data_IF_659463252029
#
_entry.id   IF_659463252029
#
_cell.length_a   1.000
_cell.length_b   1.000
_cell.length_c   1.000
_cell.angle_alpha   90.00
_cell.angle_beta   90.00
_cell.angle_gamma   90.00
#
_symmetry.space_group_name_H-M   'P 1'
#
loop_
_entity.id
_entity.type
_entity.pdbx_description
1 polymer ?
#
# COMPACT_ATOMS: atom_id res chain seq x y z
N UNK A 1 -57.90 -2.51 -22.88
CA UNK A 1 -57.20 -3.50 -21.83
C UNK A 1 -55.90 -3.67 -22.07
N UNK A 2 -55.64 -3.57 -23.40
CA UNK A 2 -53.88 -3.84 -23.95
C UNK A 2 -53.06 -3.08 -23.16
N UNK A 3 -53.66 -1.33 -22.89
CA UNK A 3 -52.50 -0.86 -22.54
C UNK A 3 -52.16 -0.86 -20.71
N UNK A 4 -53.27 -1.06 -20.27
CA UNK A 4 -52.79 -1.60 -18.69
C UNK A 4 -52.10 -2.97 -17.96
N UNK A 5 -52.05 -3.78 -19.48
CA UNK A 5 -51.21 -4.95 -19.17
C UNK A 5 -49.36 -4.66 -19.80
N UNK A 6 -49.28 -3.45 -20.77
CA UNK A 6 -48.11 -3.53 -20.74
C UNK A 6 -47.27 -2.77 -19.55
N UNK A 7 -48.17 -1.57 -18.73
CA UNK A 7 -47.26 -1.14 -17.88
C UNK A 7 -47.31 -1.72 -16.63
N UNK A 8 -47.91 -2.81 -16.42
CA UNK A 8 -47.96 -4.19 -15.70
C UNK A 8 -46.29 -5.11 -15.54
N UNK A 9 -46.01 -5.08 -16.76
CA UNK A 9 -45.21 -5.73 -17.12
C UNK A 9 -43.87 -4.46 -17.18
N UNK A 10 -43.74 -3.33 -17.87
CA UNK A 10 -42.86 -2.43 -18.01
C UNK A 10 -42.17 -2.20 -16.92
N UNK A 11 -43.46 -1.54 -16.21
CA UNK A 11 -42.46 -1.05 -14.61
C UNK A 11 -41.38 -1.51 -13.69
N UNK A 12 -42.26 -2.98 -13.78
CA UNK A 12 -41.24 -4.18 -12.32
C UNK A 12 -39.72 -4.08 -13.57
N UNK A 13 -40.00 -4.53 -15.32
CA UNK A 13 -39.11 -4.51 -15.50
C UNK A 13 -38.02 -3.14 -16.17
N UNK A 14 -37.89 -2.50 -15.61
CA UNK A 14 -37.37 -0.81 -15.85
C UNK A 14 -36.97 -1.05 -14.65
N UNK A 15 -37.98 -1.18 -13.71
CA UNK A 15 -37.03 -0.99 -12.06
C UNK A 15 -36.18 -2.11 -12.04
N UNK A 16 -35.96 -3.02 -12.57
CA UNK A 16 -34.85 -4.23 -12.53
C UNK A 16 -33.95 -3.69 -13.08
N UNK A 17 -34.43 -3.46 -14.48
CA UNK A 17 -33.12 -2.87 -15.27
C UNK A 17 -32.00 -1.24 -14.45
N UNK A 18 -32.92 -0.50 -13.92
CA UNK A 18 -31.60 0.35 -13.47
C UNK A 18 -31.47 0.05 -11.71
N UNK A 19 -31.83 -1.20 -11.22
CA UNK A 19 -31.36 -1.59 -10.27
C UNK A 19 -30.18 -2.56 -11.01
N UNK A 20 -29.70 -3.24 -11.91
CA UNK A 20 -28.52 -4.09 -12.13
C UNK A 20 -28.03 -2.67 -12.75
N UNK A 21 -28.20 -1.99 -13.65
CA UNK A 21 -27.15 -0.38 -13.94
C UNK A 21 -27.02 -0.13 -12.51
N UNK A 22 -27.47 0.49 -11.21
CA UNK A 22 -27.33 0.96 -10.23
C UNK A 22 -25.82 -0.39 -9.54
N UNK A 23 -25.93 -1.65 -9.63
CA UNK A 23 -25.67 -2.87 -9.18
C UNK A 23 -24.37 -2.50 -9.84
N UNK A 24 -23.90 -3.26 -11.11
CA UNK A 24 -22.88 -2.87 -11.97
C UNK A 24 -21.88 -1.73 -11.33
N UNK A 25 -22.77 -0.48 -11.21
CA UNK A 25 -21.98 1.17 -11.24
C UNK A 25 -21.18 0.93 -9.69
N UNK A 26 -21.59 0.50 -8.63
CA UNK A 26 -21.88 -0.09 -7.26
C UNK A 26 -20.32 -1.01 -6.86
N UNK A 27 -20.64 -1.90 -7.79
CA UNK A 27 -19.41 -3.56 -8.10
C UNK A 27 -18.69 -3.52 -9.09
N UNK A 28 -18.76 -2.61 -9.57
CA UNK A 28 -17.47 -2.45 -11.11
C UNK A 28 -15.90 -2.26 -10.19
N UNK A 29 -16.21 -0.72 -9.65
CA UNK A 29 -14.74 -0.60 -9.27
C UNK A 29 -13.98 -1.50 -8.18
N UNK A 30 -14.40 -1.90 -6.92
CA UNK A 30 -14.47 -3.18 -5.70
C UNK A 30 -14.16 -4.26 -6.44
N UNK A 31 -14.94 -5.13 -7.71
CA UNK A 31 -14.78 -6.07 -8.65
C UNK A 31 -13.04 -6.13 -9.24
N UNK A 32 -13.22 -4.63 -9.93
CA UNK A 32 -11.66 -4.58 -10.61
C UNK A 32 -10.48 -4.55 -9.84
N UNK A 33 -10.66 -4.26 -8.98
CA UNK A 33 -9.79 -4.25 -7.81
C UNK A 33 -9.28 -5.79 -7.30
N UNK A 34 -10.27 -6.19 -6.90
CA UNK A 34 -10.26 -8.21 -6.93
C UNK A 34 -9.56 -8.23 -7.93
N UNK A 35 -10.09 -8.01 -8.99
CA UNK A 35 -9.53 -9.01 -10.46
C UNK A 35 -8.44 -8.42 -10.63
N UNK A 36 -7.78 -7.31 -10.07
CA UNK A 36 -6.21 -6.57 -10.66
C UNK A 36 -5.60 -7.42 -9.43
N UNK A 37 -5.67 -7.66 -8.38
CA UNK A 37 -5.42 -7.98 -7.06
C UNK A 37 -4.73 -9.44 -7.30
N UNK A 38 -5.70 -10.69 -7.82
CA UNK A 38 -5.81 -11.90 -7.82
C UNK A 38 -5.10 -11.92 -9.62
N UNK A 39 -4.91 -10.96 -10.73
CA UNK A 39 -4.88 -12.16 -12.07
C UNK A 39 -3.56 -10.75 -12.40
N UNK A 40 -3.35 -9.53 -12.08
CA UNK A 40 -2.52 -8.36 -12.91
C UNK A 40 -1.35 -8.43 -11.59
N UNK A 41 -1.54 -8.38 -10.51
CA UNK A 41 -0.94 -7.63 -9.75
C UNK A 41 0.36 -9.02 -9.45
N UNK A 42 0.16 -9.75 -9.31
CA UNK A 42 1.47 -11.39 -9.41
C UNK A 42 2.11 -11.15 -10.57
N UNK A 43 2.03 -10.33 -11.57
CA UNK A 43 3.14 -10.45 -12.72
C UNK A 43 3.87 -8.47 -12.63
N UNK A 44 3.04 -7.63 -12.08
CA UNK A 44 3.19 -6.47 -11.91
C UNK A 44 4.45 -6.59 -10.51
N UNK A 45 4.45 -7.60 -9.45
CA UNK A 45 4.92 -7.71 -8.31
C UNK A 45 6.44 -8.30 -8.78
N UNK A 46 6.67 -9.35 -9.44
CA UNK A 46 7.99 -10.09 -10.39
C UNK A 46 8.60 -8.57 -10.90
N UNK A 47 8.06 -7.82 -11.27
CA UNK A 47 8.94 -6.17 -12.27
C UNK A 47 8.94 -5.69 -11.28
N UNK A 48 8.37 -5.12 -9.99
CA UNK A 48 8.55 -4.56 -8.96
C UNK A 48 9.72 -4.93 -8.23
N UNK A 49 9.66 -6.17 -7.97
CA UNK A 49 10.89 -6.83 -7.19
C UNK A 49 12.25 -6.93 -8.46
N UNK A 50 12.10 -7.15 -9.55
CA UNK A 50 13.39 -7.00 -10.17
C UNK A 50 14.08 -5.50 -10.32
N UNK A 51 13.48 -4.39 -10.04
CA UNK A 51 14.10 -3.14 -10.35
C UNK A 51 15.26 -3.39 -9.23
N UNK A 52 14.98 -3.52 -7.83
CA UNK A 52 16.33 -3.47 -6.89
C UNK A 52 17.68 -4.17 -7.89
N UNK A 53 17.43 -5.53 -8.55
CA UNK A 53 18.40 -5.99 -9.45
C UNK A 53 18.97 -5.20 -10.26
N UNK A 54 17.80 -4.52 -11.64
CA UNK A 54 18.00 -3.92 -12.51
C UNK A 54 18.98 -2.61 -12.31
N UNK A 55 18.75 -2.36 -11.26
CA UNK A 55 19.53 -0.89 -10.61
C UNK A 55 20.82 -0.67 -10.59
N UNK A 56 20.98 -1.99 -9.63
CA UNK A 56 22.12 -1.85 -9.41
C UNK A 56 23.34 -1.82 -9.32
N UNK A 57 23.22 -1.96 -11.03
CA UNK A 57 24.56 -1.74 -12.26
C UNK A 57 24.49 -0.31 -12.25
N UNK A 58 25.64 0.71 -12.27
CA UNK A 58 25.65 2.00 -12.57
C UNK A 58 25.57 2.38 -14.14
N UNK A 59 26.33 0.98 -15.12
CA UNK A 59 26.22 1.44 -16.36
C UNK A 59 25.21 1.44 -16.81
N UNK A 60 24.02 0.49 -16.47
CA UNK A 60 22.70 0.56 -16.87
C UNK A 60 21.69 1.48 -15.95
N UNK A 61 22.27 1.83 -15.19
CA UNK A 61 21.44 2.77 -14.24
C UNK A 61 21.47 4.65 -15.07
N UNK A 62 22.85 4.92 -15.25
CA UNK A 62 23.34 5.82 -16.24
C UNK A 62 22.43 5.60 -17.75
N UNK A 63 22.70 4.65 -18.32
CA UNK A 63 22.03 4.70 -19.73
C UNK A 63 20.63 4.90 -19.80
N UNK A 64 19.69 4.24 -18.59
CA UNK A 64 18.18 4.07 -18.69
C UNK A 64 18.00 4.52 -17.54
N UNK A 65 18.77 5.37 -17.19
CA UNK A 65 17.54 6.05 -15.38
C UNK A 65 16.80 6.75 -15.88
N UNK A 66 16.02 7.04 -16.73
CA UNK A 66 14.52 7.19 -16.91
C UNK A 66 13.33 6.14 -17.14
N UNK A 67 13.88 5.07 -17.22
CA UNK A 67 13.03 3.45 -16.95
C UNK A 67 12.79 3.53 -15.49
N UNK A 68 13.77 3.88 -14.36
CA UNK A 68 14.05 3.63 -13.17
C UNK A 68 12.98 4.37 -12.64
N UNK A 69 13.01 6.21 -13.24
CA UNK A 69 12.88 7.21 -12.47
C UNK A 69 11.23 6.66 -11.73
N UNK A 70 11.00 7.15 -10.28
CA UNK A 70 9.74 7.30 -9.68
C UNK A 70 8.87 8.19 -10.97
N UNK A 71 7.23 7.53 -10.60
CA UNK A 71 6.44 8.27 -12.15
C UNK A 71 5.04 8.73 -10.59
N UNK A 72 5.75 10.13 -11.27
CA UNK A 72 4.33 10.55 -9.52
C UNK A 72 2.67 10.02 -10.37
N UNK A 73 2.49 9.76 -11.57
CA UNK A 73 1.16 8.81 -11.76
C UNK A 73 0.91 7.79 -10.83
N UNK A 74 2.21 6.98 -10.82
CA UNK A 74 1.55 5.48 -9.89
C UNK A 74 1.08 6.00 -8.61
N UNK A 75 1.67 6.88 -7.88
CA UNK A 75 1.33 7.21 -6.25
C UNK A 75 -0.26 8.02 -6.83
N UNK A 76 -0.55 9.00 -8.05
CA UNK A 76 -2.00 9.19 -7.80
C UNK A 76 -3.02 8.40 -8.09
N UNK A 77 -2.36 7.04 -8.96
CA UNK A 77 -3.88 6.22 -9.37
C UNK A 77 -3.53 5.27 -8.27
N UNK A 78 -2.35 5.06 -7.06
CA UNK A 78 -3.06 4.00 -5.87
C UNK A 78 -3.89 5.37 -4.69
N UNK A 79 -3.78 6.65 -4.71
CA UNK A 79 -4.52 7.34 -4.17
C UNK A 79 -5.76 7.54 -4.61
N UNK A 80 -6.02 7.14 -5.84
CA UNK A 80 -7.69 7.11 -6.34
C UNK A 80 -8.10 5.74 -6.15
N UNK A 81 -7.51 4.62 -6.46
CA UNK A 81 -7.62 3.78 -5.69
C UNK A 81 -8.20 3.68 -4.00
N UNK A 82 -7.71 3.75 -3.29
CA UNK A 82 -7.94 4.01 -1.90
C UNK A 82 -9.23 5.10 -1.36
N UNK A 83 -9.33 6.33 -2.01
CA UNK A 83 -9.97 7.39 -1.65
C UNK A 83 -11.09 6.34 -1.91
N UNK A 84 -11.83 5.53 -2.38
CA UNK A 84 -13.50 4.93 -1.91
C UNK A 84 -13.15 3.84 -1.07
N UNK A 85 -12.22 3.32 -0.46
CA UNK A 85 -11.93 1.83 -0.24
C UNK A 85 -13.00 1.45 1.27
N UNK A 86 -13.31 2.59 2.02
CA UNK A 86 -14.16 2.69 3.21
C UNK A 86 -15.92 2.22 2.68
N UNK A 87 -16.82 2.97 1.26
CA UNK A 87 -17.78 3.12 0.28
C UNK A 87 -17.96 1.12 0.41
N UNK A 88 -16.59 0.76 -0.67
CA UNK A 88 -16.13 -0.67 -1.71
C UNK A 88 -16.30 -1.40 -0.62
N UNK A 89 -15.50 -1.21 0.37
CA UNK A 89 -15.87 -2.06 1.38
C UNK A 89 -16.68 -2.63 2.16
N UNK A 90 -17.69 -1.46 2.28
CA UNK A 90 -19.19 -1.73 2.46
C UNK A 90 -20.54 -2.56 1.71
N UNK A 91 -20.02 -2.26 0.52
CA UNK A 91 -20.40 -2.70 -1.15
C UNK A 91 -19.81 -4.16 -0.64
N UNK A 92 -18.86 -4.71 -0.59
CA UNK A 92 -18.42 -5.79 -1.06
C UNK A 92 -18.94 -6.77 0.35
N UNK A 93 -18.58 -6.18 1.88
CA UNK A 93 -19.26 -6.64 2.56
C UNK A 93 -21.02 -7.18 2.59
N UNK A 94 -21.58 -6.29 1.92
CA UNK A 94 -23.10 -6.63 1.68
C UNK A 94 -23.55 -7.77 0.71
N UNK A 95 -22.18 -8.00 0.01
CA UNK A 95 -22.16 -9.10 -1.19
C UNK A 95 -21.81 -10.42 -1.08
N UNK A 96 -21.41 -10.44 0.31
CA UNK A 96 -20.05 -11.59 0.71
C UNK A 96 -18.64 -11.43 0.12
N UNK A 97 -17.98 -10.56 -0.08
CA UNK A 97 -16.94 -10.64 -1.20
C UNK A 97 -15.86 -9.76 -0.28
N UNK A 98 -16.01 -9.60 0.75
CA UNK A 98 -15.55 -8.58 2.02
C UNK A 98 -13.85 -8.80 2.44
N UNK A 99 -13.98 -10.60 2.36
CA UNK A 99 -12.40 -10.57 2.53
C UNK A 99 -11.64 -11.06 1.40
N UNK A 100 -11.85 -11.39 -0.14
CA UNK A 100 -11.54 -10.90 -1.22
C UNK A 100 -10.90 -9.43 -1.97
N UNK A 101 -11.88 -8.89 -1.03
CA UNK A 101 -11.92 -7.16 -1.03
C UNK A 101 -10.63 -6.27 -0.19
N UNK A 102 -10.72 -7.18 1.05
CA UNK A 102 -9.54 -6.97 2.12
C UNK A 102 -8.35 -7.22 1.27
N UNK A 103 -7.85 -8.73 0.95
CA UNK A 103 -7.03 -9.32 0.01
C UNK A 103 -6.15 -8.65 -0.71
N UNK A 104 -7.41 -7.64 -1.67
CA UNK A 104 -6.88 -7.00 -3.08
C UNK A 104 -6.51 -5.73 -2.03
N UNK A 105 -6.52 -4.96 -1.26
CA UNK A 105 -6.11 -4.47 -0.69
C UNK A 105 -4.73 -4.32 0.75
N UNK A 106 -4.97 -5.60 0.66
CA UNK A 106 -3.00 -5.97 0.84
C UNK A 106 -2.54 -5.80 -0.22
N UNK A 107 -2.80 -5.89 -1.53
CA UNK A 107 -2.04 -6.27 -2.68
C UNK A 107 -1.73 -4.70 -3.23
N UNK A 108 -2.80 -3.77 -2.58
CA UNK A 108 -2.50 -2.45 -3.24
C UNK A 108 -1.67 -1.84 -2.61
N UNK A 109 -1.51 -2.33 -0.96
CA UNK A 109 -0.62 -1.90 0.18
C UNK A 109 0.93 -2.17 -0.26
N UNK A 110 0.71 -3.25 -0.76
CA UNK A 110 2.14 -3.95 -1.31
C UNK A 110 2.74 -3.44 -2.66
N UNK A 111 2.47 -3.22 -3.49
CA UNK A 111 1.98 -2.48 -4.32
C UNK A 111 3.24 -0.79 -4.07
N UNK A 112 2.04 -0.15 -3.12
CA UNK A 112 2.62 1.21 -2.55
C UNK A 112 3.81 0.75 -1.94
N UNK A 113 4.03 -0.16 -1.39
CA UNK A 113 5.58 0.09 -0.52
C UNK A 113 6.73 -0.26 -1.71
N UNK A 114 6.55 -1.40 -2.80
CA UNK A 114 7.32 -1.17 -3.72
C UNK A 114 8.24 -0.25 -4.77
N UNK A 115 6.83 0.50 -4.78
CA UNK A 115 7.01 1.98 -5.64
C UNK A 115 7.82 3.30 -4.75
N UNK A 116 7.27 2.76 -3.07
CA UNK A 116 8.30 3.36 -1.75
C UNK A 116 9.53 2.99 -1.89
N UNK A 117 9.65 2.28 -2.15
CA UNK A 117 10.99 1.37 -1.59
C UNK A 117 12.03 1.48 -3.52
N UNK A 118 11.27 1.63 -4.31
CA UNK A 118 12.18 1.94 -5.53
C UNK A 118 12.59 3.34 -5.82
N UNK A 119 11.53 4.27 -5.46
CA UNK A 119 11.94 5.88 -5.24
C UNK A 119 12.69 5.63 -4.41
N UNK A 120 12.58 5.35 -3.11
CA UNK A 120 14.13 5.79 -2.65
C UNK A 120 15.71 5.34 -2.98
N UNK A 121 15.81 3.81 -3.80
CA UNK A 121 16.88 3.19 -4.12
C UNK A 121 17.39 4.21 -5.38
N UNK A 122 16.65 5.04 -6.14
CA UNK A 122 16.78 6.02 -6.93
C UNK A 122 17.52 7.55 -6.28
N UNK A 123 16.56 8.13 -6.15
CA UNK A 123 17.35 9.12 -5.57
C UNK A 123 18.18 9.19 -4.11
N UNK A 124 18.28 7.76 -3.61
CA UNK A 124 19.86 7.68 -2.87
C UNK A 124 21.00 6.51 -3.27
N UNK A 125 20.75 6.46 -4.65
CA UNK A 125 21.53 5.62 -5.42
C UNK A 125 23.00 5.71 -5.30
N UNK A 126 23.88 6.98 -4.66
CA UNK A 126 25.36 6.65 -4.58
C UNK A 126 25.39 6.34 -3.17
N UNK A 127 23.97 6.32 -1.78
CA UNK A 127 24.49 5.90 -0.65
C UNK A 127 24.92 4.01 -0.94
N UNK A 128 23.92 3.46 -2.42
CA UNK A 128 24.22 2.16 -1.92
C UNK A 128 24.86 1.58 -3.24
N UNK A 129 25.57 2.60 -4.12
CA UNK A 129 26.63 2.18 -5.22
C UNK A 129 27.90 3.22 -5.36
N UNK A 130 29.22 2.39 -5.43
CA UNK A 130 30.34 2.72 -5.43
C UNK A 130 30.51 3.86 -7.02
N UNK A 131 30.55 4.69 -7.31
CA UNK A 131 30.25 5.87 -8.35
C UNK A 131 31.48 6.56 -8.87
N UNK A 132 32.16 6.79 -9.72
CA UNK A 132 33.47 7.28 -10.03
C UNK A 132 33.16 9.02 -10.18
N UNK A 133 33.59 10.06 -10.44
CA UNK A 133 33.65 11.57 -10.56
C UNK A 133 32.66 11.73 -11.27
N UNK A 134 32.85 10.92 -13.02
CA UNK A 134 31.41 11.66 -14.04
C UNK A 134 30.13 11.12 -13.38
N UNK A 135 30.18 9.95 -13.13
CA UNK A 135 29.00 9.13 -12.92
C UNK A 135 28.14 10.04 -11.73
N UNK A 136 29.10 10.71 -10.60
CA UNK A 136 28.49 11.41 -9.82
C UNK A 136 28.42 13.11 -10.10
N UNK A 137 28.73 13.18 -11.13
CA UNK A 137 28.41 14.61 -11.75
C UNK A 137 26.71 14.09 -12.32
N UNK A 138 26.95 13.48 -13.40
CA UNK A 138 25.61 13.07 -14.06
C UNK A 138 24.54 12.44 -13.14
N UNK A 139 24.83 12.07 -11.75
CA UNK A 139 23.17 11.70 -10.74
C UNK A 139 22.82 12.84 -10.31
N UNK A 140 23.97 14.00 -10.22
CA UNK A 140 23.37 15.56 -9.51
C UNK A 140 22.69 15.72 -10.71
N UNK A 141 22.83 16.03 -12.11
CA UNK A 141 21.83 16.40 -12.97
C UNK A 141 21.23 15.89 -12.99
N UNK A 142 20.65 14.08 -12.77
CA UNK A 142 19.16 13.44 -12.63
C UNK A 142 18.57 14.00 -11.58
N UNK A 143 19.10 14.49 -9.95
CA UNK A 143 18.61 14.70 -9.19
C UNK A 143 17.58 16.22 -9.58
N UNK A 144 18.86 17.08 -10.32
CA UNK A 144 18.53 18.33 -10.55
C UNK A 144 17.05 18.32 -11.38
N UNK A 145 17.14 17.69 -12.51
CA UNK A 145 15.86 17.25 -13.72
C UNK A 145 14.57 16.21 -12.47
N UNK A 146 15.25 15.83 -11.30
CA UNK A 146 14.04 15.14 -10.63
C UNK A 146 13.11 15.92 -9.63
N UNK A 147 13.62 16.52 -8.90
CA UNK A 147 13.77 17.32 -8.20
C UNK A 147 11.75 17.73 -7.72
N UNK A 148 11.21 18.21 -8.36
CA UNK A 148 9.83 18.01 -9.11
C UNK A 148 9.12 16.81 -8.26
N UNK A 149 9.76 15.89 -8.44
CA UNK A 149 9.52 14.36 -8.25
C UNK A 149 9.55 14.30 -6.84
N UNK A 150 10.51 14.20 -6.32
CA UNK A 150 11.59 14.13 -4.80
C UNK A 150 10.44 14.91 -4.01
N UNK A 151 9.39 15.95 -4.73
CA UNK A 151 9.24 16.59 -3.44
C UNK A 151 7.00 16.35 -3.58
N UNK A 152 6.93 16.64 -5.23
CA UNK A 152 5.06 16.34 -4.77
C UNK A 152 5.13 14.57 -4.68
N UNK A 153 5.85 13.45 -4.78
CA UNK A 153 5.30 11.91 -4.55
C UNK A 153 4.87 11.57 -2.79
N UNK A 154 6.28 12.30 -2.18
CA UNK A 154 6.01 12.11 -0.68
C UNK A 154 4.27 13.28 0.01
N UNK A 155 3.89 14.06 -1.30
CA UNK A 155 2.41 14.34 -0.35
C UNK A 155 1.33 13.31 -0.83
N UNK A 156 2.03 12.55 -2.12
CA UNK A 156 0.97 11.36 -2.63
C UNK A 156 0.90 10.00 -1.52
N UNK A 157 1.96 9.98 -1.46
CA UNK A 157 2.53 8.51 -0.16
C UNK A 157 1.57 9.08 1.17
N UNK A 158 1.67 10.19 1.25
CA UNK A 158 0.96 10.77 2.64
C UNK A 158 -0.42 10.45 3.15
N UNK A 159 -0.95 11.04 1.56
CA UNK A 159 -2.26 11.08 1.14
C UNK A 159 -3.05 9.65 1.62
N UNK A 160 -2.27 8.80 0.67
CA UNK A 160 -2.65 7.45 0.84
C UNK A 160 -2.35 6.74 2.30
N UNK A 161 -1.55 6.69 3.23
CA UNK A 161 -1.14 6.18 4.27
C UNK A 161 -2.07 6.88 5.32
N UNK A 162 -2.38 8.27 4.76
CA UNK A 162 -3.56 8.33 5.46
C UNK A 162 -5.03 8.44 5.75
N UNK A 163 -5.40 8.09 4.03
CA UNK A 163 -6.40 7.62 3.80
C UNK A 163 -6.65 5.70 4.25
N UNK A 164 -5.96 5.14 4.32
CA UNK A 164 -5.33 3.74 4.53
C UNK A 164 -6.01 3.99 6.35
N UNK A 165 -5.40 4.63 7.17
CA UNK A 165 -5.46 4.97 8.27
C UNK A 165 -6.76 5.04 8.93
N UNK A 166 -7.37 5.43 8.14
CA UNK A 166 -8.84 6.57 8.12
C UNK A 166 -10.24 4.72 8.04
N UNK A 167 -9.57 4.49 7.69
CA UNK A 167 -9.94 2.79 6.86
C UNK A 167 -10.08 2.07 8.15
N UNK A 168 -8.71 2.20 7.97
CA UNK A 168 -8.25 1.27 9.30
C UNK A 168 -8.94 1.06 10.62
N UNK A 169 -9.48 2.49 11.53
CA UNK A 169 -9.87 2.91 12.13
C UNK A 169 -11.72 3.06 12.19
N UNK A 170 -11.71 2.65 10.75
CA UNK A 170 -12.99 2.41 10.27
C UNK A 170 -13.42 0.84 10.51
N UNK A 171 -12.95 0.01 9.97
CA UNK A 171 -12.97 -1.53 10.20
C UNK A 171 -12.32 -2.18 11.46
N UNK A 172 -11.54 -1.42 12.42
CA UNK A 172 -11.36 -1.71 14.23
C UNK A 172 -12.71 -1.59 14.60
N UNK A 173 -13.23 -0.23 14.42
CA UNK A 173 -14.75 -0.04 15.17
C UNK A 173 -15.53 -0.85 14.77
N UNK A 174 -15.86 -1.46 13.83
CA UNK A 174 -17.30 -2.04 13.05
C UNK A 174 -16.69 -3.41 13.01
N UNK A 175 -15.47 -4.40 13.49
CA UNK A 175 -15.20 -5.46 12.91
C UNK A 175 -15.38 -6.39 14.06
N UNK A 176 -16.13 -5.89 15.28
CA UNK A 176 -15.24 -6.79 16.76
C UNK A 176 -15.77 -7.97 17.36
N UNK A 177 -16.59 -9.13 15.78
CA UNK A 177 -16.42 -10.33 16.01
C UNK A 177 -15.78 -11.10 15.26
N UNK A 178 -14.88 -10.78 14.29
CA UNK A 178 -13.98 -11.66 13.74
C UNK A 178 -12.91 -11.69 13.86
N UNK A 179 -11.97 -12.22 14.43
CA UNK A 179 -10.57 -12.57 14.74
C UNK A 179 -9.53 -12.53 13.59
N UNK A 180 -10.35 -13.41 12.40
CA UNK A 180 -10.18 -13.26 10.99
C UNK A 180 -9.66 -11.47 10.38
N UNK A 181 -11.15 -11.05 10.43
CA UNK A 181 -10.96 -9.74 9.88
C UNK A 181 -10.04 -8.87 10.69
N UNK A 182 -9.93 -8.80 11.87
CA UNK A 182 -9.09 -8.32 13.43
C UNK A 182 -7.38 -8.35 12.54
N UNK A 183 -7.23 -9.33 12.22
CA UNK A 183 -6.02 -10.11 11.62
C UNK A 183 -5.33 -9.80 10.48
N UNK A 184 -6.20 -9.69 9.22
CA UNK A 184 -5.71 -9.11 8.33
C UNK A 184 -5.64 -7.44 8.26
N UNK A 185 -6.76 -6.94 9.13
CA UNK A 185 -6.51 -5.72 8.79
C UNK A 185 -5.46 -5.12 9.68
N UNK A 186 -5.17 -5.89 10.76
CA UNK A 186 -3.66 -5.00 11.56
C UNK A 186 -2.44 -5.44 10.68
N UNK A 187 -2.40 -6.43 10.02
CA UNK A 187 -1.03 -6.99 9.05
C UNK A 187 -1.28 -5.68 8.29
N UNK A 188 -1.98 -5.02 7.72
CA UNK A 188 -2.29 -4.53 6.33
C UNK A 188 -1.46 -3.00 6.90
N UNK A 189 -2.39 -2.76 7.91
CA UNK A 189 -2.03 -1.13 8.68
C UNK A 189 -0.15 -1.47 8.86
N UNK A 190 0.26 -2.47 9.84
CA UNK A 190 1.85 -2.60 10.33
C UNK A 190 2.19 -2.85 8.80
N UNK A 191 2.31 -3.45 8.11
CA UNK A 191 3.06 -3.24 6.86
C UNK A 191 3.18 -1.55 6.10
N UNK A 192 1.67 -1.12 6.00
CA UNK A 192 1.95 -0.12 5.66
C UNK A 192 2.83 1.28 6.05
N UNK A 193 2.25 1.20 7.36
CA UNK A 193 3.26 1.96 8.36
C UNK A 193 3.92 1.79 8.32
N UNK A 194 4.60 0.76 8.54
CA UNK A 194 6.57 0.03 8.01
C UNK A 194 7.19 0.65 6.90
N UNK A 195 6.32 0.29 5.35
CA UNK A 195 6.70 0.53 4.19
C UNK A 195 7.00 2.23 4.21
N UNK A 196 5.70 2.89 4.81
CA UNK A 196 5.97 4.22 4.62
C UNK A 196 7.30 5.15 5.18
N UNK A 197 7.24 4.72 6.71
CA UNK A 197 8.74 4.86 7.52
C UNK A 197 9.89 4.53 6.60
N UNK A 198 9.60 3.68 5.77
CA UNK A 198 11.46 3.00 5.16
C UNK A 198 11.39 3.80 4.21
N UNK A 199 10.18 4.76 3.95
CA UNK A 199 10.10 5.31 2.52
C UNK A 199 10.33 6.81 2.74
N UNK A 200 10.59 7.67 3.98
CA UNK A 200 10.92 8.92 4.40
C UNK A 200 11.68 8.30 4.61
N UNK A 201 13.08 7.67 5.36
CA UNK A 201 14.18 7.32 5.54
C UNK A 201 15.26 8.08 4.57
N UNK A 202 16.21 8.51 4.45
CA UNK A 202 17.27 9.16 3.71
C UNK A 202 18.42 8.73 5.08
N UNK A 203 19.23 8.07 4.62
CA UNK A 203 20.59 8.01 5.32
C UNK A 203 21.61 8.69 5.93
N UNK A 204 21.40 9.92 5.32
CA UNK A 204 22.12 11.33 6.12
C UNK A 204 21.21 12.38 6.68
N UNK A 205 19.77 12.00 6.98
CA UNK A 205 18.79 12.89 7.89
C UNK A 205 17.50 12.48 8.74
N UNK A 206 17.51 13.05 10.13
CA UNK A 206 15.93 12.39 10.38
C UNK A 206 15.04 12.36 9.21
N UNK A 207 13.83 11.44 9.19
CA UNK A 207 12.67 11.77 8.34
C UNK A 207 11.78 12.90 9.00
N UNK A 208 11.94 13.85 8.16
CA UNK A 208 11.42 15.40 8.26
C UNK A 208 9.97 15.24 7.51
N UNK A 209 8.73 15.29 8.09
CA UNK A 209 8.62 15.61 9.40
C UNK A 209 8.92 14.38 10.34
N UNK A 210 9.68 15.29 11.26
CA UNK A 210 9.74 14.14 12.64
C UNK A 210 8.26 13.77 13.32
N UNK A 211 7.60 14.28 13.26
CA UNK A 211 6.08 14.07 13.53
C UNK A 211 5.45 12.71 13.10
N UNK A 212 5.79 12.63 11.81
CA UNK A 212 5.15 11.41 11.01
C UNK A 212 5.87 10.11 11.93
N UNK A 213 7.06 9.82 12.30
CA UNK A 213 7.59 8.93 13.12
C UNK A 213 7.04 8.66 14.30
N UNK A 214 6.83 9.67 14.87
CA UNK A 214 6.26 9.78 16.29
C UNK A 214 4.69 9.58 16.18
N UNK A 215 3.97 9.08 14.90
CA UNK A 215 3.00 8.92 15.20
C UNK A 215 3.06 7.60 14.57
N UNK A 216 3.49 7.12 13.67
CA UNK A 216 3.70 5.83 12.69
C UNK A 216 4.45 4.39 13.83
N UNK A 217 5.12 4.83 14.85
CA UNK A 217 5.88 3.97 15.66
C UNK A 217 5.09 3.63 16.26
N UNK A 218 4.08 4.09 17.23
CA UNK A 218 3.34 3.46 18.42
C UNK A 218 1.67 2.99 17.53
N UNK A 219 1.70 3.18 16.30
CA UNK A 219 0.91 2.33 15.29
C UNK A 219 1.56 0.83 15.05
N UNK A 220 2.78 0.99 14.96
CA UNK A 220 3.10 -0.05 14.59
C UNK A 220 3.18 -1.27 15.86
N UNK A 221 3.71 -0.66 16.62
CA UNK A 221 3.40 -1.18 17.90
C UNK A 221 2.30 -1.38 18.32
N UNK A 222 1.63 -0.94 18.42
CA UNK A 222 -0.45 -1.56 18.61
C UNK A 222 -0.96 -2.19 17.67
N UNK A 223 -0.32 -2.38 16.38
CA UNK A 223 -0.50 -3.15 15.63
C UNK A 223 0.12 -4.85 16.11
N UNK A 224 1.34 -4.55 16.06
CA UNK A 224 1.69 -5.72 16.53
C UNK A 224 1.43 -6.68 17.86
N UNK A 225 1.61 -5.59 18.56
CA UNK A 225 0.39 -6.39 20.18
C UNK A 225 -0.68 -6.61 19.96
N UNK A 226 -1.57 -6.63 18.76
CA UNK A 226 -2.86 -6.90 18.79
C UNK A 226 -2.32 -8.19 18.33
N UNK A 227 -1.87 -8.16 16.61
CA UNK A 227 -1.21 -9.37 16.02
C UNK A 227 -0.41 -10.42 17.39
N UNK A 228 0.60 -10.18 18.02
CA UNK A 228 0.50 -11.03 18.87
C UNK A 228 -0.35 -11.44 20.01
N UNK A 229 -1.18 -10.92 20.58
CA UNK A 229 -2.36 -11.81 21.36
C UNK A 229 -3.27 -12.62 20.54
N UNK A 230 -3.92 -12.14 19.30
CA UNK A 230 -4.40 -12.65 18.64
C UNK A 230 -4.71 -14.54 18.06
N UNK A 231 -2.96 -14.65 18.02
CA UNK A 231 -2.63 -16.27 18.06
C UNK A 231 -3.29 -17.13 16.45
N UNK A 232 -3.55 -16.53 15.40
CA UNK A 232 -4.47 -16.81 14.05
C UNK A 232 -4.48 -18.19 13.83
N UNK A 233 -5.49 -19.02 13.65
CA UNK A 233 -5.23 -20.64 13.27
C UNK A 233 -4.53 -21.15 12.19
N UNK A 234 -4.33 -22.23 11.60
CA UNK A 234 -3.68 -22.07 10.42
C UNK A 234 -4.71 -21.66 9.11
N UNK A 235 -6.13 -22.01 9.04
CA UNK A 235 -6.45 -21.29 7.78
C UNK A 235 -6.28 -20.07 7.51
N UNK A 236 -6.16 -18.98 8.61
CA UNK A 236 -5.57 -17.53 8.74
C UNK A 236 -4.20 -17.25 8.37
N UNK A 237 -3.25 -18.12 8.72
CA UNK A 237 -1.62 -18.58 8.46
C UNK A 237 -1.79 -18.91 6.66
N UNK A 238 -2.64 -20.06 6.41
CA UNK A 238 -2.73 -20.16 4.89
C UNK A 238 -3.30 -19.03 4.00
N UNK A 239 -4.16 -18.30 4.49
CA UNK A 239 -4.82 -17.39 3.88
C UNK A 239 -4.29 -16.06 3.08
N UNK A 240 -3.16 -16.08 4.43
CA UNK A 240 -1.90 -14.73 4.26
C UNK A 240 -0.78 -15.20 3.72
N UNK A 241 -0.37 -16.90 2.75
CA UNK A 241 0.86 -17.09 2.86
C UNK A 241 1.97 -16.93 3.66
N UNK A 242 1.72 -17.63 4.87
CA UNK A 242 2.73 -17.70 6.03
C UNK A 242 2.43 -18.98 6.24
N UNK A 243 3.99 -19.48 6.62
CA UNK A 243 3.98 -20.72 6.98
C UNK A 243 4.23 -20.97 8.51
N UNK A 244 4.57 -19.92 9.28
CA UNK A 244 4.67 -19.87 11.17
C UNK A 244 4.09 -18.67 11.14
N UNK A 245 3.73 -18.61 12.38
CA UNK A 245 3.25 -17.36 13.28
C UNK A 245 4.19 -17.07 13.73
N UNK A 246 5.28 -18.04 14.22
CA UNK A 246 6.73 -17.82 15.52
C UNK A 246 7.75 -16.91 14.27
N UNK A 247 7.37 -17.61 13.20
CA UNK A 247 8.59 -17.13 12.17
C UNK A 247 8.12 -15.30 11.81
N UNK A 248 6.83 -15.23 11.95
CA UNK A 248 6.48 -14.11 11.41
C UNK A 248 6.20 -12.90 12.92
N UNK A 249 6.03 -13.11 14.06
CA UNK A 249 5.96 -12.61 14.91
C UNK A 249 7.27 -11.92 15.50
N UNK A 250 8.62 -13.11 14.80
CA UNK A 250 9.58 -13.24 15.53
C UNK A 250 10.65 -11.94 14.28
N UNK A 251 10.18 -12.21 13.06
CA UNK A 251 10.42 -10.80 11.74
C UNK A 251 9.85 -9.51 11.97
N UNK A 252 8.54 -9.58 12.49
CA UNK A 252 8.02 -8.53 13.63
C UNK A 252 9.21 -7.79 13.95
N UNK A 253 8.95 -8.74 15.40
CA UNK A 253 10.05 -8.16 15.95
C UNK A 253 10.98 -7.16 16.07
N UNK A 254 12.38 -7.96 15.09
CA UNK A 254 13.41 -7.48 14.57
C UNK A 254 13.24 -6.52 14.11
N UNK A 255 11.97 -6.52 12.98
CA UNK A 255 11.96 -5.03 12.28
C UNK A 255 11.57 -4.05 13.60
N UNK A 256 10.87 -4.02 14.11
CA UNK A 256 10.55 -2.80 15.46
C UNK A 256 11.73 -2.76 16.09
N UNK A 257 12.55 -3.35 16.59
CA UNK A 257 13.86 -3.26 16.97
C UNK A 257 14.59 -2.30 16.30
N UNK A 258 14.54 -2.58 15.23
CA UNK A 258 16.00 -1.95 14.00
C UNK A 258 15.08 -0.48 13.95
N UNK A 259 14.11 -0.27 13.67
CA UNK A 259 13.32 0.90 13.96
C UNK A 259 13.74 1.91 15.21
N UNK A 260 13.55 0.98 16.11
CA UNK A 260 13.77 2.05 17.53
C UNK A 260 15.06 2.35 17.95
N UNK A 261 16.13 1.22 17.20
CA UNK A 261 17.43 1.88 17.68
C UNK A 261 17.71 3.01 16.60
N UNK A 262 17.32 2.57 15.52
CA UNK A 262 17.77 4.13 14.23
C UNK A 262 17.02 5.26 15.14
N UNK A 263 15.96 5.20 15.63
CA UNK A 263 14.97 6.59 16.03
C UNK A 263 15.65 7.49 17.38
N UNK A 264 16.58 6.31 17.84
CA UNK A 264 17.27 6.72 19.32
C UNK A 264 18.57 7.61 18.55
N UNK A 265 19.45 6.72 17.63
CA UNK A 265 20.43 7.54 17.15
C UNK A 265 20.22 8.46 16.42
N UNK A 266 19.09 8.90 15.67
CA UNK A 266 18.80 9.74 15.44
C UNK A 266 18.65 11.10 15.46
N UNK A 267 19.95 12.38 15.29
CA UNK A 267 19.52 13.32 16.42
C UNK A 267 18.54 14.30 15.37
N UNK A 268 17.47 14.78 16.50
CA UNK A 268 16.24 15.68 16.18
C UNK A 268 17.26 17.52 15.69
N UNK A 269 16.12 17.17 14.27
CA UNK A 269 16.22 18.48 14.31
C UNK A 269 15.24 19.56 14.67
N UNK A 270 15.21 20.33 15.44
CA UNK A 270 13.58 20.63 15.78
C UNK A 270 14.15 21.77 14.72
#
# INVERSE_FOLDING_TARGET
MRFYKQKRFYIPLLTLLILLIIATALLYKPLKLIYWANEIYPKEKQILQEYERNIANPSTFFANYTEFQPKLKDFQELNKQIQTIKRDFIIMDKVGLEIDYLNAIVMLAWKFSYLSKNKKLFFSYPETQTLNQSQMQQYKEILTSTQELKEAIPKEQFQFAQTYEDFYQFLSKNTINSSFKIYINNVNRLLLNIFFLLSIYSDNYCPIPYRYTETLLPRIQESYMILKELKPNADVLRHIKQSSYEEFVRELSNFIKGIQEFLSTCKRID
#
